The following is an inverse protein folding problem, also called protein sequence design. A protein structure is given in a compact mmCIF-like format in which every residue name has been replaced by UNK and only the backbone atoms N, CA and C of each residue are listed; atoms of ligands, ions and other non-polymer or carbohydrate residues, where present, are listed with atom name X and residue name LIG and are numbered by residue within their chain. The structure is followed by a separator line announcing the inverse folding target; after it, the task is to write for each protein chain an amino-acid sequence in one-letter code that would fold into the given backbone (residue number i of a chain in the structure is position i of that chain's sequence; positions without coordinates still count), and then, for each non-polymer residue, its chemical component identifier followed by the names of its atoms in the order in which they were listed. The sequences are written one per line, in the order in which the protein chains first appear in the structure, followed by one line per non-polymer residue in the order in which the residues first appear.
data_IF_342318021190
#
_entry.id   IF_342318021190
#
_cell.length_a   1.000
_cell.length_b   1.000
_cell.length_c   1.000
_cell.angle_alpha   90.00
_cell.angle_beta   90.00
_cell.angle_gamma   90.00
#
_symmetry.space_group_name_H-M   'P 1'
#
loop_
_entity.id
_entity.type
_entity.pdbx_description
1 polymer ?
#
# COMPACT_ATOMS: atom_id res chain seq x y z
N UNK A 1 13.34 13.04 -23.24
CA UNK A 1 12.00 12.54 -22.43
C UNK A 1 12.92 12.11 -20.41
N UNK A 2 12.05 12.78 -19.57
CA UNK A 2 12.37 12.55 -18.03
C UNK A 2 12.13 11.07 -17.40
N UNK A 3 12.52 10.08 -17.52
CA UNK A 3 11.74 8.98 -17.09
C UNK A 3 11.82 8.66 -15.81
N UNK A 4 12.83 9.69 -15.17
CA UNK A 4 13.17 9.95 -14.03
C UNK A 4 11.70 10.78 -13.09
N UNK A 5 11.08 11.73 -13.69
CA UNK A 5 10.52 12.80 -13.60
C UNK A 5 9.52 12.11 -12.25
N UNK A 6 8.86 10.74 -11.95
CA UNK A 6 8.16 10.41 -10.84
C UNK A 6 8.81 10.64 -9.87
N UNK A 7 9.86 9.88 -9.76
CA UNK A 7 11.30 9.85 -8.47
C UNK A 7 10.55 11.54 -7.88
N UNK A 8 11.11 12.69 -8.47
CA UNK A 8 11.69 13.99 -7.91
C UNK A 8 10.58 14.25 -6.57
N UNK A 9 9.28 14.09 -6.76
CA UNK A 9 8.34 14.57 -5.49
C UNK A 9 8.75 13.07 -4.07
N UNK A 10 8.76 12.17 -4.59
CA UNK A 10 9.26 11.50 -3.48
C UNK A 10 10.99 11.32 -2.79
N UNK A 11 11.30 11.43 -3.46
CA UNK A 11 12.54 12.03 -3.01
C UNK A 11 12.86 13.24 -2.53
N UNK A 12 12.60 14.38 -2.54
CA UNK A 12 12.76 15.35 -2.46
C UNK A 12 11.49 15.31 -0.94
N UNK A 13 10.25 14.87 -0.85
CA UNK A 13 9.67 14.28 0.35
C UNK A 13 10.97 14.06 1.47
N UNK A 14 11.47 12.49 0.92
CA UNK A 14 12.35 11.94 1.91
C UNK A 14 13.55 13.04 2.46
N UNK A 15 13.96 13.72 1.36
CA UNK A 15 14.99 14.05 1.93
C UNK A 15 14.66 15.35 2.78
N UNK A 16 13.47 15.64 3.07
CA UNK A 16 12.93 16.79 3.60
C UNK A 16 12.95 15.95 5.26
N UNK A 17 11.76 14.95 5.42
CA UNK A 17 12.32 14.46 6.10
C UNK A 17 13.47 13.85 6.31
N UNK A 18 14.24 13.60 6.59
CA UNK A 18 15.80 13.10 6.47
C UNK A 18 16.36 13.97 7.25
N UNK A 19 16.55 15.77 6.97
CA UNK A 19 16.98 16.90 7.52
C UNK A 19 16.05 17.20 8.58
N UNK A 20 15.00 16.99 8.87
CA UNK A 20 14.49 16.99 9.61
C UNK A 20 14.87 16.19 11.66
N UNK A 21 15.46 16.72 11.91
CA UNK A 21 16.23 16.13 13.54
C UNK A 21 14.80 15.19 14.33
N UNK A 22 14.10 15.11 14.16
CA UNK A 22 12.97 14.14 15.10
C UNK A 22 12.77 12.78 14.06
N UNK A 23 13.20 13.33 13.03
CA UNK A 23 12.21 11.96 12.38
C UNK A 23 13.62 11.26 11.37
N UNK A 24 15.21 11.82 10.81
CA UNK A 24 16.18 11.50 10.92
C UNK A 24 16.33 9.65 11.04
N UNK A 25 16.19 9.56 11.47
CA UNK A 25 16.46 8.23 12.41
C UNK A 25 15.49 7.15 12.10
N UNK A 26 14.75 7.55 12.36
CA UNK A 26 13.07 6.75 11.83
C UNK A 26 13.04 6.33 9.92
N UNK A 27 13.42 8.32 9.54
CA UNK A 27 13.44 8.11 7.79
C UNK A 27 14.22 7.03 7.09
N UNK A 28 15.94 7.13 7.67
CA UNK A 28 16.83 6.64 7.48
C UNK A 28 16.58 4.75 7.34
N UNK A 29 16.60 4.52 8.67
CA UNK A 29 15.85 3.30 8.66
C UNK A 29 14.63 3.15 7.60
N UNK A 30 13.72 3.36 7.73
CA UNK A 30 12.72 2.85 6.86
C UNK A 30 12.71 2.95 5.31
N UNK A 31 13.49 4.02 5.36
CA UNK A 31 13.93 4.69 3.66
C UNK A 31 15.01 3.40 3.45
N UNK A 32 15.68 3.53 3.86
CA UNK A 32 16.65 1.98 3.66
C UNK A 32 15.84 0.40 3.40
N UNK A 33 15.15 0.48 3.84
CA UNK A 33 14.04 -1.03 4.30
C UNK A 33 13.53 -0.60 3.37
N UNK A 34 12.47 0.13 3.19
CA UNK A 34 12.06 0.39 2.15
C UNK A 34 12.53 0.02 0.42
N UNK A 35 13.99 0.62 0.09
CA UNK A 35 14.81 0.26 -0.85
C UNK A 35 15.30 -0.97 -1.00
N UNK A 36 15.65 -1.87 0.18
CA UNK A 36 16.10 -3.20 0.15
C UNK A 36 14.68 -4.08 -0.06
N UNK A 37 13.36 -3.96 0.52
CA UNK A 37 11.96 -4.59 0.26
C UNK A 37 12.00 -4.41 -1.22
N UNK A 38 11.76 -3.30 -1.84
CA UNK A 38 11.36 -2.59 -3.36
C UNK A 38 12.65 -3.63 -3.87
N UNK A 39 13.55 -3.49 -3.56
CA UNK A 39 14.44 -3.82 -5.22
C UNK A 39 14.53 -5.62 -5.08
N UNK A 40 14.26 -6.04 -4.03
CA UNK A 40 14.79 -7.45 -3.68
C UNK A 40 13.10 -8.13 -3.91
N UNK A 41 12.19 -7.74 -3.35
CA UNK A 41 10.65 -8.42 -4.15
C UNK A 41 9.68 -7.90 -5.06
N UNK A 42 10.33 -6.66 -5.33
CA UNK A 42 9.68 -5.99 -6.75
C UNK A 42 10.43 -5.54 -8.08
N UNK A 43 12.13 -5.01 -7.45
CA UNK A 43 12.64 -4.55 -8.92
C UNK A 43 12.94 -5.99 -9.76
N UNK A 44 13.78 -7.27 -8.26
CA UNK A 44 14.28 -7.83 -9.26
C UNK A 44 13.14 -8.59 -9.98
N UNK A 45 12.29 -9.43 -9.56
CA UNK A 45 11.21 -9.76 -10.26
C UNK A 45 10.78 -8.78 -11.46
N UNK A 46 10.77 -7.79 -11.69
CA UNK A 46 10.01 -6.56 -12.62
C UNK A 46 11.55 -7.25 -13.57
N UNK A 47 12.30 -6.98 -13.27
CA UNK A 47 13.44 -7.51 -14.46
C UNK A 47 13.90 -8.20 -15.15
N UNK A 48 13.44 -9.68 -14.49
CA UNK A 48 13.77 -11.14 -14.92
C UNK A 48 12.31 -11.55 -15.79
N UNK A 49 10.99 -10.66 -15.62
CA UNK A 49 9.58 -11.41 -15.84
C UNK A 49 8.74 -10.25 -16.91
N UNK A 50 9.29 -8.79 -16.60
CA UNK A 50 8.98 -7.49 -17.52
C UNK A 50 7.73 -7.22 -16.40
N UNK A 51 7.21 -7.52 -15.42
CA UNK A 51 5.73 -7.66 -15.03
C UNK A 51 5.75 -6.68 -13.98
N UNK A 52 4.71 -5.67 -13.89
CA UNK A 52 4.51 -4.62 -12.75
C UNK A 52 4.14 -5.22 -11.98
N UNK A 53 2.90 -6.33 -11.66
CA UNK A 53 2.22 -6.95 -10.80
C UNK A 53 2.99 -7.16 -9.57
N UNK A 54 4.11 -7.35 -9.05
CA UNK A 54 4.89 -7.57 -7.76
C UNK A 54 4.80 -6.45 -7.13
N UNK A 55 4.48 -5.26 -7.63
CA UNK A 55 4.23 -3.86 -6.52
C UNK A 55 3.12 -4.12 -5.54
N UNK A 56 2.18 -5.00 -6.27
CA UNK A 56 1.23 -5.56 -5.38
C UNK A 56 1.14 -6.26 -3.90
N UNK A 57 2.67 -6.95 -4.40
CA UNK A 57 3.60 -7.39 -3.13
C UNK A 57 4.05 -6.54 -2.17
N UNK A 58 5.23 -5.89 -2.51
CA UNK A 58 5.73 -4.85 -2.36
C UNK A 58 5.19 -3.71 -1.67
N UNK A 59 4.17 -3.35 -2.05
CA UNK A 59 3.64 -2.20 -1.32
C UNK A 59 2.84 -2.10 -0.03
N UNK A 60 2.28 -3.66 0.30
CA UNK A 60 1.63 -4.05 1.43
C UNK A 60 2.58 -4.18 2.61
N UNK A 61 3.89 -4.93 2.25
CA UNK A 61 5.01 -5.49 3.03
C UNK A 61 5.75 -3.81 3.76
N UNK A 62 5.70 -3.02 2.87
CA UNK A 62 6.36 -1.97 3.10
C UNK A 62 5.75 -1.11 4.21
N UNK A 63 4.25 -1.14 4.38
CA UNK A 63 3.65 -0.63 5.33
C UNK A 63 3.75 -1.21 6.44
N UNK A 64 3.71 -3.16 6.29
CA UNK A 64 4.21 -3.98 7.80
C UNK A 64 5.36 -3.22 7.74
N UNK A 65 6.74 -3.18 7.42
CA UNK A 65 7.60 -2.46 7.74
C UNK A 65 7.57 -1.18 8.55
N UNK A 66 6.84 0.00 7.30
CA UNK A 66 6.89 1.17 8.36
C UNK A 66 6.30 1.15 9.87
N UNK A 67 5.23 0.60 9.86
CA UNK A 67 4.73 0.08 11.25
C UNK A 67 5.88 -0.25 12.36
N UNK A 68 6.21 -1.24 12.06
CA UNK A 68 7.48 -2.17 12.47
C UNK A 68 8.17 -1.26 12.87
N UNK A 69 9.21 -0.49 12.04
CA UNK A 69 10.25 1.08 11.73
C UNK A 69 9.79 1.78 13.55
N UNK A 70 8.43 2.15 13.16
CA UNK A 70 7.86 3.03 13.45
C UNK A 70 7.53 2.96 15.44
N UNK A 71 7.13 2.19 15.52
CA UNK A 71 6.96 0.99 16.69
C UNK A 71 8.07 1.18 17.40
N UNK A 72 9.25 0.64 17.20
CA UNK A 72 10.85 0.36 17.78
C UNK A 72 12.09 1.46 17.82
N UNK A 73 11.73 2.27 17.00
CA UNK A 73 12.07 3.58 16.92
C UNK A 73 11.53 5.19 16.83
N UNK A 74 10.79 5.24 17.11
CA UNK A 74 9.90 6.68 17.60
C UNK A 74 10.41 6.98 19.68
N UNK A 75 10.49 7.89 19.83
CA UNK A 75 10.55 8.24 21.34
C UNK A 75 9.70 9.06 21.51
N UNK A 76 8.23 9.00 21.11
CA UNK A 76 7.10 9.33 21.54
C UNK A 76 6.49 8.04 22.70
N UNK A 77 4.92 8.96 23.06
CA UNK A 77 3.93 8.01 24.04
C UNK A 77 4.01 6.29 23.37
N UNK A 78 4.29 5.32 23.89
CA UNK A 78 4.19 4.30 23.42
C UNK A 78 3.27 3.56 23.06
N UNK A 79 2.31 4.25 23.64
CA UNK A 79 0.57 3.44 23.21
C UNK A 79 0.40 4.31 22.04
N UNK A 80 0.97 5.61 22.05
CA UNK A 80 0.41 6.36 20.24
C UNK A 80 1.29 5.49 19.28
N UNK A 81 2.73 5.37 19.47
CA UNK A 81 3.59 4.08 18.71
C UNK A 81 2.86 2.98 18.39
N UNK A 82 2.11 2.23 19.36
CA UNK A 82 1.58 0.74 19.22
C UNK A 82 0.33 1.18 18.56
N UNK A 83 -0.42 1.81 18.79
CA UNK A 83 -1.25 2.36 17.52
C UNK A 83 -1.62 2.23 16.55
N UNK A 84 -0.29 3.68 16.26
CA UNK A 84 -0.61 3.61 14.76
C UNK A 84 0.30 2.50 14.16
N UNK A 85 1.20 1.70 14.75
CA UNK A 85 1.99 0.89 13.99
C UNK A 85 0.97 -0.27 13.94
N UNK A 86 0.51 -1.01 15.06
CA UNK A 86 -1.29 -2.07 14.39
C UNK A 86 -2.35 -1.72 13.73
N UNK A 87 -2.13 -0.35 13.32
CA UNK A 87 -3.04 -0.09 11.67
C UNK A 87 -2.36 -0.15 10.83
N UNK A 88 -1.22 0.11 10.85
CA UNK A 88 -0.65 0.11 9.25
C UNK A 88 -0.25 -1.93 9.36
N UNK A 89 0.50 -2.05 10.37
CA UNK A 89 0.44 -4.00 10.30
C UNK A 89 -0.85 -4.42 9.62
N UNK A 90 -2.04 -4.02 10.25
CA UNK A 90 -3.12 -4.68 9.80
C UNK A 90 -3.16 -4.31 8.39
N UNK A 91 -3.39 -3.27 7.95
CA UNK A 91 -3.63 -2.73 6.37
C UNK A 91 -2.76 -3.86 5.77
N UNK A 92 -1.35 -3.55 5.87
CA UNK A 92 -0.27 -4.59 5.15
C UNK A 92 -0.40 -5.64 5.18
N UNK A 93 -0.83 -6.75 6.36
CA UNK A 93 -1.22 -7.97 6.52
C UNK A 93 -2.48 -8.04 6.04
N UNK A 94 -3.24 -7.76 5.99
CA UNK A 94 -4.89 -8.07 5.18
C UNK A 94 -4.63 -7.64 3.42
N UNK A 95 -3.38 -6.99 2.99
CA UNK A 95 -3.36 -7.16 1.62
C UNK A 95 -2.35 -7.83 1.27
N UNK A 96 -1.13 -7.87 2.00
CA UNK A 96 0.11 -8.68 1.66
C UNK A 96 -0.12 -9.72 1.62
N UNK A 97 -1.07 -10.17 2.27
CA UNK A 97 -1.12 -11.60 2.30
C UNK A 97 -2.40 -12.37 1.12
N UNK A 98 -3.09 -11.46 0.88
CA UNK A 98 -3.57 -11.48 -0.21
C UNK A 98 -3.26 -11.49 -1.43
N UNK A 99 -2.75 -10.82 -1.46
CA UNK A 99 -1.68 -10.82 -2.72
C UNK A 99 -0.45 -12.00 -2.88
N UNK A 100 0.11 -12.29 -1.54
CA UNK A 100 0.96 -13.80 -1.71
C UNK A 100 0.10 -14.94 -1.93
N UNK A 101 -1.07 -14.98 -1.81
CA UNK A 101 -2.32 -15.58 -2.04
C UNK A 101 -2.44 -15.65 -3.21
N UNK A 102 -2.65 -14.67 -4.09
CA UNK A 102 -2.88 -14.58 -5.85
C UNK A 102 -1.43 -15.09 -6.48
N UNK A 103 -0.47 -14.77 -5.84
CA UNK A 103 1.37 -15.08 -6.09
C UNK A 103 0.88 -16.47 -6.42
N UNK A 104 0.81 -17.38 -4.87
CA UNK A 104 0.93 -18.67 -5.18
C UNK A 104 0.00 -19.24 -5.70
N UNK A 105 -1.34 -18.75 -5.98
CA UNK A 105 -2.18 -19.34 -7.34
C UNK A 105 -2.13 -19.19 -8.48
N UNK A 106 -0.86 -18.64 -9.33
CA UNK A 106 -0.41 -17.95 -10.50
C UNK A 106 -0.78 -17.08 -11.21
N UNK A 107 -1.94 -16.36 -10.20
CA UNK A 107 -1.99 -14.86 -11.22
C UNK A 107 -1.66 -14.00 -11.53
N UNK A 108 -0.34 -13.67 -10.63
CA UNK A 108 0.38 -12.67 -11.47
C UNK A 108 1.68 -13.48 -12.21
N UNK A 109 1.37 -14.70 -12.68
CA UNK A 109 1.81 -15.09 -14.52
C UNK A 109 1.18 -14.13 -15.58
N UNK A 110 0.57 -13.63 -15.49
CA UNK A 110 -0.08 -12.43 -16.33
C UNK A 110 -0.34 -10.79 -15.55
N UNK A 111 -0.04 -10.00 -16.76
CA UNK A 111 -0.04 -8.94 -16.11
C UNK A 111 -1.14 -8.70 -15.52
N UNK A 112 -1.62 -7.23 -14.63
CA UNK A 112 -2.50 -6.74 -14.65
C UNK A 112 -3.13 -5.92 -15.27
N UNK A 113 -4.37 -5.62 -15.90
CA UNK A 113 -4.83 -4.70 -16.77
C UNK A 113 -4.78 -3.14 -16.10
N UNK A 114 -4.34 -2.54 -15.25
CA UNK A 114 -4.15 -1.33 -14.73
C UNK A 114 -2.25 -1.41 -15.44
N UNK A 115 -1.54 -1.92 -15.40
CA UNK A 115 -0.17 -2.07 -15.74
C UNK A 115 0.14 -2.16 -17.21
N UNK A 116 -0.55 -2.89 -17.77
CA UNK A 116 -1.11 -3.01 -19.17
C UNK A 116 -1.39 -1.84 -19.90
N UNK A 117 -2.70 -0.46 -19.30
CA UNK A 117 -3.04 0.38 -19.36
C UNK A 117 -1.98 1.22 -19.32
N UNK A 118 -0.92 1.15 -18.18
CA UNK A 118 -0.09 2.23 -17.79
C UNK A 118 1.37 2.13 -19.22
N UNK A 119 1.19 0.70 -19.39
CA UNK A 119 2.55 0.52 -20.71
C UNK A 119 2.25 1.58 -22.10
N UNK A 120 0.75 0.96 -21.80
CA UNK A 120 0.01 2.30 -23.45
C UNK A 120 0.11 3.84 -23.30
N UNK A 121 0.08 4.32 -22.10
CA UNK A 121 0.63 5.27 -22.10
C UNK A 121 1.72 5.51 -21.85
N UNK A 122 2.77 4.93 -21.36
CA UNK A 122 4.33 5.02 -21.79
C UNK A 122 4.51 5.34 -23.48
N UNK A 123 3.81 4.12 -24.15
CA UNK A 123 4.29 4.37 -25.69
C UNK A 123 3.59 5.54 -26.37
N UNK A 124 2.43 5.78 -25.65
CA UNK A 124 1.89 7.52 -26.45
C UNK A 124 2.84 8.40 -25.35
N UNK A 125 3.18 8.59 -24.30
CA UNK A 125 4.22 9.23 -23.81
C UNK A 125 5.47 9.53 -25.04
N UNK A 126 5.73 8.51 -25.87
CA UNK A 126 7.10 7.80 -26.40
C UNK A 126 8.15 7.48 -25.73
N UNK A 127 8.02 6.91 -24.16
CA UNK A 127 8.86 5.77 -23.58
C UNK A 127 9.13 5.24 -24.43
N UNK A 128 10.46 5.03 -24.70
CA UNK A 128 11.04 3.86 -25.81
C UNK A 128 11.03 2.66 -24.85
N UNK A 129 12.04 3.87 -23.74
CA UNK A 129 12.74 2.25 -22.67
C UNK A 129 11.61 1.69 -21.59
N UNK A 130 11.18 0.92 -21.84
CA UNK A 130 9.99 0.16 -20.92
C UNK A 130 10.30 -0.77 -20.10
N UNK A 131 11.86 -1.16 -19.80
CA UNK A 131 12.23 -1.78 -18.88
C UNK A 131 12.80 -0.47 -17.43
N UNK A 132 13.23 0.52 -18.23
CA UNK A 132 13.48 1.88 -17.57
C UNK A 132 12.66 2.43 -16.57
N UNK A 133 11.81 2.53 -17.57
CA UNK A 133 10.17 3.01 -16.82
C UNK A 133 9.78 1.77 -16.02
N UNK A 134 9.48 0.95 -16.43
CA UNK A 134 8.60 -0.12 -15.10
C UNK A 134 9.79 -0.05 -13.77
N UNK A 135 11.06 0.19 -13.69
CA UNK A 135 11.85 0.21 -12.71
C UNK A 135 11.75 1.15 -11.79
N UNK A 136 12.06 2.35 -12.41
CA UNK A 136 12.07 4.35 -12.03
C UNK A 136 10.37 3.93 -11.52
N UNK A 137 9.17 3.41 -11.94
CA UNK A 137 7.31 3.49 -11.52
C UNK A 137 7.75 2.24 -10.45
N UNK A 138 8.58 1.66 -10.52
CA UNK A 138 8.63 0.60 -8.67
C UNK A 138 9.30 0.93 -8.17
N UNK A 139 10.16 1.89 -8.26
CA UNK A 139 10.89 2.41 -6.98
C UNK A 139 10.49 3.53 -6.53
N UNK A 140 9.54 4.54 -7.10
CA UNK A 140 8.63 5.50 -6.68
C UNK A 140 7.44 4.97 -5.89
N UNK A 141 7.11 3.88 -6.10
CA UNK A 141 5.55 3.03 -4.98
C UNK A 141 6.43 2.92 -3.60
N UNK A 142 7.67 2.03 -3.42
CA UNK A 142 8.74 1.84 -2.95
C UNK A 142 8.97 3.34 -1.79
N UNK A 143 9.40 4.68 -2.73
CA UNK A 143 9.40 6.01 -2.12
C UNK A 143 8.45 6.22 -1.50
N UNK A 144 7.13 6.22 -2.03
CA UNK A 144 6.12 6.88 -0.99
C UNK A 144 5.95 6.06 -0.11
N UNK A 145 6.47 5.14 0.26
CA UNK A 145 6.52 4.53 1.75
C UNK A 145 7.53 5.63 2.61
N UNK A 146 8.45 5.35 2.22
CA UNK A 146 9.52 5.88 2.80
C UNK A 146 9.42 7.65 2.59
N UNK A 147 8.20 8.12 2.28
CA UNK A 147 8.00 9.98 2.32
C UNK A 147 6.55 9.67 2.78
N UNK A 148 5.58 9.86 1.63
CA UNK A 148 4.23 10.57 1.52
C UNK A 148 3.63 10.13 3.10
N UNK A 149 3.83 8.65 3.22
CA UNK A 149 2.80 7.64 3.89
C UNK A 149 3.85 8.03 5.26
N UNK A 150 4.92 8.03 5.14
CA UNK A 150 5.97 7.74 6.93
C UNK A 150 5.50 9.08 7.47
N UNK A 151 5.44 10.47 6.71
CA UNK A 151 4.91 11.56 7.47
C UNK A 151 4.26 12.03 8.26
N UNK A 152 2.86 11.44 8.18
CA UNK A 152 1.58 11.02 9.14
C UNK A 152 2.31 9.96 10.64
N UNK A 153 2.59 9.18 9.89
CA UNK A 153 3.10 8.09 11.00
C UNK A 153 3.92 8.36 11.66
N UNK A 154 5.35 9.46 11.33
CA UNK A 154 6.04 9.53 12.17
C UNK A 154 5.58 10.98 13.25
N UNK A 155 4.51 11.25 12.61
CA UNK A 155 4.11 12.94 13.65
C UNK A 155 3.35 11.93 14.97
N UNK A 156 2.55 11.27 14.28
CA UNK A 156 1.77 10.28 15.34
C UNK A 156 2.71 9.50 16.57
N UNK A 157 3.43 8.38 15.91
CA UNK A 157 4.60 7.95 16.68
C UNK A 157 5.25 8.28 17.58
N UNK A 158 5.76 9.78 17.09
CA UNK A 158 7.21 10.43 17.76
C UNK A 158 5.91 11.66 18.97
N UNK A 159 4.89 11.81 19.09
CA UNK A 159 4.10 12.21 20.05
C UNK A 159 4.52 11.85 21.05
N UNK A 160 4.88 12.30 22.40
CA UNK A 160 5.21 12.25 23.56
C UNK A 160 3.82 12.90 24.55
N UNK A 161 2.17 13.42 23.83
CA UNK A 161 1.24 13.01 24.50
C UNK A 161 0.63 12.28 25.11
N UNK A 162 0.69 11.92 26.70
CA UNK A 162 -0.15 10.43 27.24
C UNK A 162 -1.60 10.27 26.36
N UNK A 163 -1.97 11.55 26.35
CA UNK A 163 -3.69 11.53 26.49
C UNK A 163 -3.56 11.91 25.13
N UNK A 164 -5.17 11.14 24.59
CA UNK A 164 -5.91 10.89 23.42
C UNK A 164 -7.03 12.07 23.47
N UNK A 165 -6.78 12.96 22.32
CA UNK A 165 -7.97 14.04 21.72
C UNK A 165 -8.79 12.77 21.36
N UNK A 166 -9.94 13.68 21.83
CA UNK A 166 -11.76 12.77 21.08
C UNK A 166 -11.79 12.37 20.15
N UNK A 167 -11.57 13.60 18.73
CA UNK A 167 -10.84 13.32 17.95
C UNK A 167 -10.05 12.15 17.17
N UNK A 168 -8.96 11.56 18.05
CA UNK A 168 -8.16 10.77 17.62
C UNK A 168 -8.38 9.78 17.79
N UNK A 169 -9.61 9.52 18.61
CA UNK A 169 -10.48 8.40 19.52
C UNK A 169 -11.67 7.62 18.06
N UNK A 170 -12.18 8.86 17.68
CA UNK A 170 -13.50 9.15 16.65
C UNK A 170 -12.73 8.51 15.56
N UNK A 171 -11.35 8.96 15.12
CA UNK A 171 -10.73 8.71 14.28
C UNK A 171 -10.26 7.00 13.92
N UNK A 172 -10.07 6.59 15.20
CA UNK A 172 -9.72 5.35 15.25
C UNK A 172 -10.96 4.54 15.36
N UNK A 173 -11.90 4.62 15.88
CA UNK A 173 -12.91 4.10 15.76
C UNK A 173 -13.76 4.11 14.13
N UNK A 174 -13.74 5.15 13.49
CA UNK A 174 -13.99 5.19 12.25
C UNK A 174 -13.22 4.41 11.16
N UNK A 175 -11.97 4.47 11.07
CA UNK A 175 -11.05 3.74 10.92
C UNK A 175 -11.46 2.03 11.15
N UNK A 176 -11.67 1.72 12.17
CA UNK A 176 -12.06 0.45 12.46
C UNK A 176 -13.33 -0.38 11.52
N UNK A 177 -13.85 0.50 12.11
CA UNK A 177 -15.49 0.32 11.00
C UNK A 177 -15.01 0.30 9.66
N UNK A 178 -14.51 1.11 9.17
CA UNK A 178 -14.08 1.33 7.57
C UNK A 178 -13.18 -0.01 7.10
N UNK A 179 -12.36 -0.28 7.81
CA UNK A 179 -11.61 -1.53 7.90
C UNK A 179 -12.05 -3.18 7.75
N UNK A 180 -12.97 -2.62 8.83
CA UNK A 180 -14.17 -4.11 8.99
C UNK A 180 -14.96 -4.23 8.07
N UNK A 181 -15.81 -2.85 7.61
CA UNK A 181 -16.64 -2.69 6.32
C UNK A 181 -16.11 -3.59 5.01
N UNK A 182 -14.78 -2.69 5.12
CA UNK A 182 -13.27 -3.43 3.38
C UNK A 182 -13.53 -4.81 2.89
N UNK A 183 -13.19 -5.74 5.05
CA UNK A 183 -13.06 -6.95 4.97
C UNK A 183 -14.11 -7.58 4.45
N UNK A 184 -15.40 -7.03 4.96
CA UNK A 184 -16.50 -7.88 4.95
C UNK A 184 -16.95 -7.80 3.05
N UNK A 185 -16.84 -6.60 2.60
CA UNK A 185 -17.08 -6.31 1.49
C UNK A 185 -16.09 -7.38 0.61
N UNK A 186 -14.80 -7.52 0.37
CA UNK A 186 -14.62 -8.74 -0.08
C UNK A 186 -14.83 -9.72 0.23
N UNK A 187 -15.00 -10.39 1.26
CA UNK A 187 -14.98 -11.74 1.73
C UNK A 187 -16.71 -11.87 0.96
N UNK A 188 -17.93 -10.74 1.49
CA UNK A 188 -19.05 -10.82 0.06
C UNK A 188 -18.63 -11.55 -1.28
N UNK A 189 -17.56 -10.66 -1.79
CA UNK A 189 -17.55 -10.60 -3.08
C UNK A 189 -16.53 -12.30 -3.55
N UNK A 190 -15.87 -12.55 -2.94
CA UNK A 190 -14.79 -13.79 -3.22
C UNK A 190 -16.21 -14.81 -3.00
N UNK A 191 -17.10 -15.33 -1.99
CA UNK A 191 -17.82 -16.20 -1.84
C UNK A 191 -18.77 -16.14 -2.74
N UNK A 192 -19.20 -14.94 -3.30
CA UNK A 192 -20.21 -14.81 -4.45
C UNK A 192 -19.68 -15.49 -5.65
N UNK A 193 -18.37 -15.22 -6.09
CA UNK A 193 -17.48 -15.23 -7.56
C UNK A 193 -17.76 -17.18 -7.25
N UNK A 194 -17.00 -17.30 -6.04
CA UNK A 194 -17.13 -18.74 -5.94
C UNK A 194 -18.32 -19.87 -6.12
N UNK A 195 -19.31 -19.12 -5.66
CA UNK A 195 -20.49 -19.52 -5.82
C UNK A 195 -21.13 -19.55 -7.25
N UNK A 196 -20.62 -18.70 -8.13
CA UNK A 196 -21.04 -18.26 -9.56
C UNK A 196 -20.06 -19.15 -10.66
N UNK A 197 -18.75 -19.31 -10.04
CA UNK A 197 -17.89 -20.15 -10.55
C UNK A 197 -18.52 -21.68 -10.48
N UNK A 198 -19.08 -22.50 -8.82
CA UNK A 198 -19.79 -23.99 -9.08
C UNK A 198 -20.51 -23.92 -10.10
N UNK A 199 -21.64 -22.73 -9.97
CA UNK A 199 -22.97 -22.50 -11.04
C UNK A 199 -22.58 -22.28 -12.22
N UNK A 200 -21.35 -22.63 -12.88
CA UNK A 200 -21.13 -22.17 -14.35
C UNK A 200 -21.12 -21.27 -14.54
N UNK A 201 -21.97 -20.02 -14.42
CA UNK A 201 -22.02 -18.77 -14.67
C UNK A 201 -21.14 -17.74 -14.49
N UNK A 202 -20.94 -16.79 -15.50
CA UNK A 202 -19.90 -16.06 -15.49
C UNK A 202 -20.54 -14.75 -16.29
N UNK A 203 -19.77 -13.82 -15.30
CA UNK A 203 -19.46 -12.33 -15.72
C UNK A 203 -20.80 -11.64 -15.06
N UNK A 204 -21.59 -12.21 -13.69
CA UNK A 204 -22.62 -11.66 -13.03
C UNK A 204 -22.32 -10.45 -11.87
N UNK A 205 -23.05 -9.48 -11.99
CA UNK A 205 -22.79 -8.59 -10.82
C UNK A 205 -22.95 -9.10 -9.69
N UNK A 206 -22.45 -9.02 -8.78
CA UNK A 206 -22.09 -9.00 -7.43
C UNK A 206 -23.58 -8.16 -7.31
N UNK A 207 -24.07 -8.82 -6.45
CA UNK A 207 -25.67 -8.08 -5.63
C UNK A 207 -26.17 -8.36 -4.31
N UNK A 208 -25.06 -9.05 -3.33
CA UNK A 208 -25.31 -9.52 -2.20
C UNK A 208 -24.72 -8.61 -1.03
N UNK A 209 -25.17 -8.86 0.14
CA UNK A 209 -24.84 -8.08 1.42
C UNK A 209 -24.35 -6.55 1.04
N UNK A 210 -23.17 -6.03 1.28
CA UNK A 210 -22.72 -4.91 0.83
C UNK A 210 -23.21 -4.33 -0.83
N UNK A 211 -22.48 -5.19 -1.72
CA UNK A 211 -22.78 -4.84 -3.18
C UNK A 211 -24.36 -4.91 -3.34
N UNK A 212 -25.13 -4.90 -2.93
CA UNK A 212 -26.97 -4.45 -2.84
C UNK A 212 -26.60 -3.23 -3.03
N UNK A 213 -26.10 -1.96 -2.43
CA UNK A 213 -26.06 -1.03 -2.28
C UNK A 213 -25.31 0.10 -2.64
N UNK A 214 -24.36 -0.69 -2.82
CA UNK A 214 -23.05 0.29 -3.22
C UNK A 214 -22.29 -0.45 -4.45
N UNK A 215 -22.04 0.00 -5.71
CA UNK A 215 -21.05 -0.95 -7.23
C UNK A 215 -19.93 -1.14 -6.57
N UNK A 216 -19.24 -0.30 -5.26
CA UNK A 216 -17.62 -0.83 -4.89
C UNK A 216 -17.62 -0.55 -3.62
N UNK A 217 -18.25 -0.97 -2.50
CA UNK A 217 -18.39 -0.96 -0.79
C UNK A 217 -16.93 -1.12 -0.38
N UNK A 218 -15.94 -2.00 -1.10
CA UNK A 218 -14.58 -2.48 -0.62
C UNK A 218 -14.00 -0.55 -0.67
N UNK A 219 -13.79 -0.03 -2.52
CA UNK A 219 -13.61 0.89 -2.77
C UNK A 219 -13.45 2.44 -1.47
N UNK A 220 -14.95 2.39 -1.41
CA UNK A 220 -15.57 3.51 -0.39
C UNK A 220 -14.89 3.36 1.12
N UNK A 221 -14.54 1.67 1.88
CA UNK A 221 -14.47 1.71 3.00
C UNK A 221 -12.71 2.10 3.02
N UNK A 222 -11.96 1.40 1.53
CA UNK A 222 -10.49 1.67 1.81
C UNK A 222 -10.53 2.91 1.38
N UNK A 223 -11.31 3.94 0.86
CA UNK A 223 -10.57 5.22 0.91
C UNK A 223 -11.14 6.11 2.52
N UNK A 224 -11.94 5.51 3.21
CA UNK A 224 -12.25 5.61 4.92
C UNK A 224 -10.99 5.35 5.28
N UNK A 225 -10.49 3.92 4.93
CA UNK A 225 -8.83 4.07 5.68
C UNK A 225 -8.07 4.68 5.65
N UNK A 226 -7.77 5.35 4.46
CA UNK A 226 -6.44 6.16 4.27
C UNK A 226 -6.82 7.80 4.93
N UNK A 227 -8.14 8.32 4.98
CA UNK A 227 -8.38 9.62 5.47
C UNK A 227 -8.94 9.84 6.85
#
# INVERSE_FOLDING_TARGET
MNYFRPLYPFLLGWALILNTTSFANLSLVNGLGQLILFSAVVCIPIWRTGRMSYVDIGWPWGLVLLGIVSFFLSDGYWLRSLVVSIVLILVGLRMGLGALKMWQMGLLKKEFPRYQYQRIRWEKEGKTNVALALQVDAISQGLANASFLAIPIFIIASNNSPEFLVLEIIGLVIWLLAFAMETVADLQKIAFLQQMKKAGKQRQVCNVGLWRYCRHPNYFAEWMVWN
#
